data_IF_051150780154
#
_entry.id   IF_051150780154
#
_cell.length_a   1.000
_cell.length_b   1.000
_cell.length_c   1.000
_cell.angle_alpha   90.00
_cell.angle_beta   90.00
_cell.angle_gamma   90.00
#
_symmetry.space_group_name_H-M   'P 1'
#
loop_
_entity.id
_entity.type
_entity.pdbx_description
1 polymer ?
#
# COMPACT_ATOMS: atom_id res chain seq x y z
N UNK A 1 15.99 -2.34 -63.58
CA UNK A 1 15.80 -2.11 -61.86
C UNK A 1 15.92 -0.43 -61.44
N UNK A 2 14.58 -0.43 -61.34
CA UNK A 2 14.73 1.49 -60.81
C UNK A 2 13.16 1.62 -60.56
N UNK A 3 13.06 1.43 -59.51
CA UNK A 3 11.74 2.01 -59.12
C UNK A 3 11.84 2.14 -57.80
N UNK A 4 12.62 1.62 -56.80
CA UNK A 4 13.10 1.59 -55.08
C UNK A 4 12.86 3.14 -54.61
N UNK A 5 13.30 3.98 -55.12
CA UNK A 5 13.16 5.49 -54.32
C UNK A 5 12.20 6.06 -54.32
N UNK A 6 11.05 5.97 -55.34
CA UNK A 6 9.65 6.45 -55.38
C UNK A 6 8.91 5.99 -54.11
N UNK A 7 9.38 4.20 -54.17
CA UNK A 7 7.98 3.82 -52.85
C UNK A 7 8.45 4.38 -51.66
N UNK A 8 9.89 4.63 -51.47
CA UNK A 8 10.29 5.22 -49.58
C UNK A 8 9.67 6.66 -49.76
N UNK A 9 9.79 7.36 -50.75
CA UNK A 9 9.25 8.40 -50.70
C UNK A 9 8.15 8.81 -50.15
N UNK A 10 7.22 8.14 -50.71
CA UNK A 10 5.42 7.56 -50.76
C UNK A 10 5.27 7.45 -49.70
N UNK A 11 6.10 6.11 -48.83
CA UNK A 11 5.78 5.47 -47.51
C UNK A 11 6.14 6.80 -46.72
N UNK A 12 6.93 7.44 -46.55
CA UNK A 12 7.58 8.23 -45.70
C UNK A 12 6.55 9.32 -45.80
N UNK A 13 6.03 10.09 -47.14
CA UNK A 13 4.67 11.12 -47.33
C UNK A 13 3.72 10.33 -46.30
N UNK A 14 2.99 9.39 -46.70
CA UNK A 14 1.94 8.58 -46.62
C UNK A 14 1.91 8.49 -44.47
N UNK A 15 3.27 8.15 -44.00
CA UNK A 15 3.47 7.98 -42.30
C UNK A 15 3.04 9.52 -41.99
N UNK A 16 3.98 10.03 -42.34
CA UNK A 16 3.97 11.58 -42.20
C UNK A 16 2.71 12.13 -41.72
N UNK A 17 1.54 12.07 -43.23
CA UNK A 17 0.37 12.58 -43.25
C UNK A 17 -0.60 12.23 -42.29
N UNK A 18 0.18 10.30 -42.02
CA UNK A 18 -0.73 9.81 -40.83
C UNK A 18 -0.46 10.25 -39.56
N UNK A 19 0.67 10.64 -39.37
CA UNK A 19 1.44 11.09 -37.48
C UNK A 19 0.56 12.72 -37.88
N UNK A 20 0.76 13.32 -38.60
CA UNK A 20 -0.64 14.90 -38.75
C UNK A 20 -1.47 14.54 -38.76
N UNK A 21 -2.56 14.08 -39.41
CA UNK A 21 -3.55 13.60 -39.19
C UNK A 21 -3.72 13.28 -37.78
N UNK A 22 -3.28 12.51 -37.46
CA UNK A 22 -3.36 11.73 -36.26
C UNK A 22 -3.00 12.72 -34.68
N UNK A 23 -2.62 13.82 -34.83
CA UNK A 23 -2.04 14.76 -34.43
C UNK A 23 -3.33 15.95 -34.04
N UNK A 24 -3.65 16.08 -35.26
CA UNK A 24 -4.64 17.48 -35.76
C UNK A 24 -5.96 16.55 -34.93
N UNK A 25 -6.22 14.77 -35.02
CA UNK A 25 -7.61 14.36 -34.39
C UNK A 25 -7.27 14.69 -32.63
N UNK A 26 -6.50 14.47 -31.97
CA UNK A 26 -5.50 14.49 -30.96
C UNK A 26 -6.47 15.81 -30.46
N UNK A 27 -5.80 17.06 -30.79
CA UNK A 27 -5.89 18.47 -30.83
C UNK A 27 -7.00 18.65 -30.55
N UNK A 28 -8.23 18.10 -32.13
CA UNK A 28 -9.25 18.37 -31.79
C UNK A 28 -10.58 17.53 -30.62
N UNK A 29 -10.18 16.88 -30.49
CA UNK A 29 -10.91 15.82 -29.71
C UNK A 29 -10.19 16.55 -28.04
N UNK A 30 -8.99 16.54 -27.83
CA UNK A 30 -8.63 17.77 -26.51
C UNK A 30 -9.39 19.04 -25.92
N UNK A 31 -9.45 19.86 -27.06
CA UNK A 31 -10.47 21.12 -27.76
C UNK A 31 -12.09 20.97 -27.38
N UNK A 32 -12.17 19.55 -28.09
CA UNK A 32 -13.73 19.36 -27.63
C UNK A 32 -14.06 19.12 -26.33
N UNK A 33 -12.93 18.40 -25.72
CA UNK A 33 -13.33 17.85 -24.49
C UNK A 33 -12.83 18.97 -23.26
N UNK A 34 -12.14 20.04 -23.72
CA UNK A 34 -12.06 21.20 -22.65
C UNK A 34 -13.57 21.68 -22.94
N UNK A 35 -13.73 22.17 -24.18
CA UNK A 35 -15.55 22.39 -23.97
C UNK A 35 -16.25 22.14 -23.55
N UNK A 36 -16.87 20.89 -23.68
CA UNK A 36 -17.53 20.19 -23.42
C UNK A 36 -17.57 18.80 -22.00
N UNK A 37 -16.61 19.05 -21.58
CA UNK A 37 -16.66 18.28 -20.19
C UNK A 37 -16.35 19.44 -19.54
N UNK A 38 -17.44 19.66 -18.25
CA UNK A 38 -17.66 20.58 -16.89
C UNK A 38 -17.16 20.14 -15.86
N UNK A 39 -15.56 20.41 -15.72
CA UNK A 39 -14.98 20.05 -14.43
C UNK A 39 -14.71 19.18 -13.55
N UNK A 40 -15.25 18.56 -14.25
CA UNK A 40 -15.32 16.73 -13.35
C UNK A 40 -13.83 16.09 -12.92
N UNK A 41 -12.51 15.88 -14.26
CA UNK A 41 -11.58 15.70 -13.59
C UNK A 41 -10.66 16.61 -13.20
N UNK A 42 -10.62 17.71 -13.43
CA UNK A 42 -10.04 18.48 -12.21
C UNK A 42 -10.08 18.94 -10.90
N UNK A 43 -10.78 19.00 -10.09
CA UNK A 43 -11.14 18.20 -8.56
C UNK A 43 -10.05 17.26 -8.36
N UNK A 44 -10.12 15.99 -8.44
CA UNK A 44 -9.01 15.42 -8.39
C UNK A 44 -7.70 15.80 -8.39
N UNK A 45 -7.67 16.27 -9.63
CA UNK A 45 -5.94 16.80 -9.72
C UNK A 45 -6.08 17.94 -8.61
N UNK A 46 -7.13 18.91 -8.51
CA UNK A 46 -6.65 20.18 -7.90
C UNK A 46 -6.16 19.62 -6.41
N UNK A 47 -7.30 19.03 -5.85
CA UNK A 47 -6.78 18.39 -4.55
C UNK A 47 -5.37 17.26 -4.18
N UNK A 48 -4.61 16.63 -5.19
CA UNK A 48 -3.38 16.23 -5.36
C UNK A 48 -2.52 17.53 -5.32
N UNK A 49 -2.57 18.33 -5.87
CA UNK A 49 -1.49 19.60 -6.60
C UNK A 49 -1.50 20.11 -4.95
N UNK A 50 -3.01 20.68 -4.63
CA UNK A 50 -2.86 20.87 -3.24
C UNK A 50 -2.42 20.66 -1.92
N UNK A 51 -2.55 19.11 -2.05
CA UNK A 51 -2.06 18.45 -0.96
C UNK A 51 -0.29 18.26 -0.93
N UNK A 52 0.48 18.59 -2.25
CA UNK A 52 1.51 18.69 -2.99
C UNK A 52 2.07 19.56 -2.23
N UNK A 53 1.49 21.23 -2.28
CA UNK A 53 1.93 22.28 -1.90
C UNK A 53 1.82 22.87 -0.81
N UNK A 54 0.67 22.31 0.03
CA UNK A 54 0.92 22.21 1.64
C UNK A 54 1.78 21.48 2.04
N UNK A 55 2.66 22.28 2.63
CA UNK A 55 3.30 21.70 3.53
C UNK A 55 2.56 21.24 4.50
N UNK A 56 3.15 19.54 4.94
CA UNK A 56 2.02 19.15 6.33
C UNK A 56 2.13 20.03 7.32
N UNK A 57 1.07 20.44 7.92
CA UNK A 57 1.08 20.86 8.80
C UNK A 57 1.52 20.22 10.18
N UNK A 58 2.64 20.16 10.52
CA UNK A 58 3.66 19.67 11.95
C UNK A 58 2.53 20.40 12.90
N UNK A 59 1.76 19.41 12.87
CA UNK A 59 1.11 19.18 14.65
C UNK A 59 2.50 18.89 15.27
N UNK A 60 2.59 19.66 16.50
CA UNK A 60 3.81 19.09 17.23
C UNK A 60 3.92 17.68 17.76
N UNK A 61 4.84 16.98 17.38
CA UNK A 61 4.75 15.41 17.75
C UNK A 61 5.02 15.75 19.05
N UNK A 62 4.08 14.57 20.29
CA UNK A 62 4.61 15.00 21.04
C UNK A 62 5.83 14.27 21.49
N UNK A 63 6.91 15.19 22.50
CA UNK A 63 7.99 14.93 22.12
C UNK A 63 8.30 13.35 23.10
N UNK A 64 7.86 12.85 23.68
CA UNK A 64 7.55 11.51 23.81
C UNK A 64 7.01 10.52 23.00
N UNK A 65 6.48 10.74 21.36
CA UNK A 65 6.17 9.52 20.98
C UNK A 65 7.74 7.89 20.74
N UNK A 66 8.73 8.55 20.48
CA UNK A 66 9.55 7.76 20.71
C UNK A 66 9.52 6.60 21.75
N UNK A 67 9.52 7.72 23.20
CA UNK A 67 9.72 6.69 24.38
C UNK A 67 8.24 6.04 24.48
N UNK A 68 7.31 6.44 24.33
CA UNK A 68 5.67 5.69 24.16
C UNK A 68 5.79 4.09 23.18
N UNK A 69 6.43 4.69 22.36
CA UNK A 69 6.81 3.33 21.10
C UNK A 69 7.62 2.70 21.95
N UNK A 70 8.91 3.11 22.25
CA UNK A 70 9.88 1.87 23.18
C UNK A 70 9.18 1.50 23.78
N UNK A 71 8.31 1.50 25.03
CA UNK A 71 8.09 1.38 25.96
C UNK A 71 6.98 0.22 25.41
N UNK A 72 6.02 0.55 24.73
CA UNK A 72 4.98 -0.54 24.09
C UNK A 72 5.93 -1.84 23.35
N UNK A 73 7.04 -1.39 22.64
CA UNK A 73 7.58 -2.29 22.51
C UNK A 73 8.53 -3.42 23.28
N UNK A 74 8.67 -2.87 24.40
CA UNK A 74 9.41 -3.89 25.52
C UNK A 74 8.11 -4.52 25.81
N UNK A 75 6.89 -3.86 26.03
CA UNK A 75 5.60 -4.67 26.74
C UNK A 75 5.33 -5.77 25.78
N UNK A 76 5.43 -5.58 24.18
CA UNK A 76 4.69 -6.41 23.59
C UNK A 76 6.03 -7.76 23.38
N UNK A 77 7.27 -7.58 23.50
CA UNK A 77 8.73 -8.20 23.29
C UNK A 77 8.53 -9.03 24.86
N UNK A 78 7.88 -8.59 25.68
CA UNK A 78 7.63 -9.15 27.09
C UNK A 78 7.05 -10.36 26.95
N UNK A 79 5.45 -10.00 26.73
CA UNK A 79 4.42 -11.22 26.17
C UNK A 79 4.70 -12.21 25.32
N UNK A 80 5.38 -11.70 24.06
CA UNK A 80 5.72 -12.72 23.19
C UNK A 80 6.73 -13.29 23.99
N UNK A 81 7.88 -13.71 24.95
CA UNK A 81 8.48 -14.02 25.51
C UNK A 81 7.88 -15.11 26.17
N UNK A 82 7.19 -14.93 27.38
CA UNK A 82 6.64 -15.44 27.92
C UNK A 82 5.04 -16.71 27.02
N UNK A 83 5.12 -16.68 26.12
CA UNK A 83 4.16 -16.93 25.35
C UNK A 83 5.39 -18.39 24.95
N UNK A 84 6.44 -17.75 24.19
CA UNK A 84 7.46 -18.37 24.07
C UNK A 84 7.98 -19.56 24.57
N UNK A 85 8.37 -19.41 26.21
CA UNK A 85 8.56 -20.03 26.72
C UNK A 85 7.74 -21.18 27.17
N UNK A 86 5.96 -20.79 26.99
CA UNK A 86 4.83 -21.77 27.78
C UNK A 86 4.96 -22.61 26.24
N UNK A 87 5.84 -22.38 25.15
CA UNK A 87 5.46 -23.42 24.21
C UNK A 87 6.53 -24.11 24.32
N UNK A 88 7.75 -23.59 24.26
CA UNK A 88 8.77 -24.38 24.57
C UNK A 88 8.68 -25.53 25.24
N UNK A 89 8.83 -25.35 26.76
CA UNK A 89 8.24 -26.34 27.99
C UNK A 89 7.69 -27.28 27.52
N UNK A 90 8.85 -28.49 27.59
CA UNK A 90 7.94 -29.66 27.40
C UNK A 90 6.93 -30.40 28.07
N UNK A 91 6.84 -29.92 29.94
CA UNK A 91 6.09 -30.13 30.47
C UNK A 91 4.49 -29.56 30.07
N UNK A 92 4.33 -27.99 28.84
CA UNK A 92 3.23 -27.65 29.21
C UNK A 92 3.05 -28.38 27.90
N UNK A 93 3.74 -28.83 26.96
CA UNK A 93 3.18 -29.66 25.87
C UNK A 93 2.51 -30.95 26.08
N UNK A 94 3.21 -32.03 27.56
CA UNK A 94 2.52 -32.78 28.05
C UNK A 94 0.80 -32.94 28.46
N UNK A 95 0.51 -31.44 28.89
CA UNK A 95 -0.88 -30.78 29.54
C UNK A 95 -1.41 -30.22 28.26
N UNK A 96 -2.68 -31.49 28.03
CA UNK A 96 -3.98 -31.15 27.22
C UNK A 96 -4.40 -29.77 27.39
N UNK A 97 -4.46 -29.54 28.34
CA UNK A 97 -4.88 -27.94 28.37
C UNK A 97 -4.41 -26.77 28.22
N UNK A 98 -3.14 -27.17 28.16
CA UNK A 98 -2.14 -26.04 27.75
C UNK A 98 -2.30 -26.29 26.11
N UNK A 99 -2.09 -27.43 25.89
CA UNK A 99 -2.20 -27.52 24.06
C UNK A 99 -3.36 -26.98 23.68
N UNK A 100 -4.56 -27.19 24.20
CA UNK A 100 -5.62 -26.16 23.83
C UNK A 100 -5.58 -25.16 23.42
N UNK A 101 -5.02 -24.34 24.44
CA UNK A 101 -5.41 -22.77 24.25
C UNK A 101 -4.12 -22.32 23.71
N UNK A 102 -3.17 -23.09 23.54
CA UNK A 102 -1.79 -22.85 22.76
C UNK A 102 -1.81 -22.64 21.50
N UNK A 103 -3.02 -24.02 21.15
CA UNK A 103 -3.38 -24.28 19.69
C UNK A 103 -4.45 -23.00 19.16
N UNK A 104 -5.36 -22.69 20.16
CA UNK A 104 -6.31 -21.26 20.36
C UNK A 104 -5.72 -19.97 19.67
N UNK A 105 -4.81 -19.70 20.69
CA UNK A 105 -3.86 -18.59 20.03
C UNK A 105 -3.12 -18.32 19.13
N UNK A 106 -2.24 -19.96 19.17
CA UNK A 106 -1.97 -19.78 17.26
C UNK A 106 -2.46 -19.40 15.73
N UNK A 107 -4.04 -19.89 16.28
CA UNK A 107 -5.14 -19.97 14.92
C UNK A 107 -6.08 -18.91 15.53
N UNK A 108 -5.98 -18.14 16.62
CA UNK A 108 -7.25 -16.96 16.84
C UNK A 108 -6.45 -16.01 17.97
N UNK A 109 -5.70 -15.31 17.92
CA UNK A 109 -4.58 -14.89 18.64
C UNK A 109 -5.58 -13.68 19.36
N UNK A 110 -5.98 -13.80 20.39
CA UNK A 110 -7.18 -12.94 21.24
C UNK A 110 -6.56 -12.73 22.53
N UNK A 111 -7.08 -12.12 23.51
CA UNK A 111 -6.64 -11.49 24.85
C UNK A 111 -7.16 -12.62 25.83
N UNK A 112 -8.45 -13.30 25.48
CA UNK A 112 -8.78 -14.54 25.99
C UNK A 112 -7.79 -15.75 25.79
N UNK A 113 -7.71 -15.65 25.04
CA UNK A 113 -6.67 -17.07 24.75
C UNK A 113 -5.22 -17.05 25.00
N UNK A 114 -4.61 -15.96 25.33
CA UNK A 114 -3.31 -15.34 25.50
C UNK A 114 -3.70 -15.35 27.22
N UNK A 115 -4.40 -15.10 28.01
CA UNK A 115 -4.69 -15.02 29.33
C UNK A 115 -4.81 -16.47 29.73
N UNK A 116 -5.64 -17.58 29.24
CA UNK A 116 -5.72 -18.91 29.51
C UNK A 116 -4.59 -19.70 29.25
N UNK A 117 -3.55 -19.28 28.04
CA UNK A 117 -2.24 -19.84 28.35
C UNK A 117 -1.39 -19.84 29.04
N UNK A 118 -1.16 -18.27 29.73
CA UNK A 118 -0.36 -17.94 31.08
C UNK A 118 -1.11 -18.58 32.05
N UNK A 119 -2.34 -18.59 32.28
CA UNK A 119 -2.81 -18.98 33.10
C UNK A 119 -2.71 -20.91 33.48
N UNK A 120 -2.76 -21.81 32.40
CA UNK A 120 -2.85 -23.07 31.83
C UNK A 120 -1.08 -23.92 31.89
N UNK A 121 -0.45 -23.16 31.23
CA UNK A 121 1.08 -23.12 30.77
C UNK A 121 1.90 -22.58 31.82
N UNK A 122 1.86 -23.25 32.88
CA UNK A 122 3.18 -23.09 34.00
C UNK A 122 4.22 -23.98 34.06
#
# INVERSE_FOLDING_TARGET
MSARPLSLFKLSIAVALGLWLGFVAIALTAWLASRYLPGQPVAAVTQAVQQLGRPPAVTPEPPNRMFEQYQQNLHKQAQQQALDQARDNPRNLSNPKCQFWLQQDQNAPSDKSRANVLQFCD
#
